data_IF_342800036456
#
_entry.id   IF_342800036456
#
_cell.length_a   1.000
_cell.length_b   1.000
_cell.length_c   1.000
_cell.angle_alpha   90.00
_cell.angle_beta   90.00
_cell.angle_gamma   90.00
#
_symmetry.space_group_name_H-M   'P 1'
#
loop_
_entity.id
_entity.type
_entity.pdbx_description
1 polymer ?
#
# COMPACT_ATOMS: atom_id res chain seq x y z
N UNK A 1 -116.64 32.83 6.51
CA UNK A 1 -115.65 31.69 5.55
C UNK A 1 -115.48 32.36 4.15
N UNK A 2 -114.68 33.69 3.84
CA UNK A 2 -113.84 33.87 2.66
C UNK A 2 -112.71 34.58 2.64
N UNK A 3 -111.58 32.80 2.72
CA UNK A 3 -110.74 33.17 2.21
C UNK A 3 -110.17 32.63 1.41
N UNK A 4 -110.18 33.38 0.05
CA UNK A 4 -110.19 32.65 -1.13
C UNK A 4 -108.90 32.01 -1.52
N UNK A 5 -108.77 30.61 -1.34
CA UNK A 5 -107.01 30.23 -1.53
C UNK A 5 -106.54 30.52 -2.73
N UNK A 6 -105.66 31.45 -2.82
CA UNK A 6 -105.34 32.11 -4.12
C UNK A 6 -104.11 30.70 -4.48
N UNK A 7 -104.45 30.27 -5.41
CA UNK A 7 -103.47 29.28 -6.13
C UNK A 7 -102.48 29.75 -7.15
N UNK A 8 -101.17 30.11 -6.61
CA UNK A 8 -100.26 30.34 -7.94
C UNK A 8 -99.75 29.21 -8.60
N UNK A 9 -99.53 28.58 -9.58
CA UNK A 9 -98.83 27.63 -10.64
C UNK A 9 -97.07 28.29 -10.46
N UNK A 10 -96.78 26.67 -9.43
CA UNK A 10 -95.15 26.69 -9.60
C UNK A 10 -94.43 25.86 -10.60
N UNK A 11 -92.90 26.86 -11.06
CA UNK A 11 -92.35 26.74 -11.85
C UNK A 11 -91.89 24.88 -12.06
N UNK A 12 -91.77 24.49 -11.14
CA UNK A 12 -91.89 22.77 -10.99
C UNK A 12 -92.91 22.00 -11.27
N UNK A 13 -93.75 22.34 -11.47
CA UNK A 13 -95.47 21.67 -11.52
C UNK A 13 -96.27 21.67 -10.32
N UNK A 14 -97.16 21.37 -10.62
CA UNK A 14 -98.48 21.88 -8.81
C UNK A 14 -98.28 23.03 -8.79
N UNK A 15 -99.38 23.85 -7.42
CA UNK A 15 -99.45 24.99 -7.33
C UNK A 15 -99.11 25.38 -6.29
N UNK A 16 -98.72 26.44 -5.90
CA UNK A 16 -98.31 27.20 -4.67
C UNK A 16 -99.11 28.30 -3.87
N UNK A 17 -99.93 27.79 -2.94
CA UNK A 17 -100.53 28.81 -1.83
C UNK A 17 -100.11 29.42 -0.71
N UNK A 18 -100.12 30.38 -0.32
CA UNK A 18 -99.95 31.05 1.22
C UNK A 18 -101.02 30.98 1.71
N UNK A 19 -101.03 29.35 2.89
CA UNK A 19 -101.40 28.93 3.62
C UNK A 19 -101.21 29.77 4.74
N UNK A 20 -101.78 29.51 5.70
CA UNK A 20 -101.73 29.20 7.10
C UNK A 20 -100.43 28.56 8.24
N UNK A 21 -100.48 27.93 7.29
CA UNK A 21 -99.12 26.62 7.58
C UNK A 21 -98.01 26.77 6.55
N UNK A 22 -97.92 27.94 6.12
CA UNK A 22 -96.66 28.47 5.47
C UNK A 22 -96.97 28.13 3.62
N UNK A 23 -95.53 28.40 2.99
CA UNK A 23 -95.46 27.92 1.56
C UNK A 23 -95.70 26.22 1.32
N UNK A 24 -97.04 26.18 0.45
CA UNK A 24 -97.57 24.88 0.29
C UNK A 24 -97.22 24.23 -1.47
N UNK A 25 -97.06 23.54 -1.24
CA UNK A 25 -97.01 22.61 -2.76
C UNK A 25 -98.55 21.84 -2.58
N UNK A 26 -99.61 22.73 -3.52
CA UNK A 26 -100.89 21.61 -3.57
C UNK A 26 -101.19 21.22 -4.87
N UNK A 27 -102.37 19.71 -5.17
CA UNK A 27 -102.51 19.17 -5.91
C UNK A 27 -103.91 19.24 -6.12
N UNK A 28 -104.16 19.78 -7.20
CA UNK A 28 -105.37 19.50 -7.41
C UNK A 28 -106.38 18.76 -8.56
N UNK A 29 -107.44 18.23 -7.74
CA UNK A 29 -108.22 16.88 -8.86
C UNK A 29 -109.79 17.13 -9.13
N UNK A 30 -109.99 17.24 -9.99
CA UNK A 30 -111.76 17.16 -9.99
C UNK A 30 -111.93 16.13 -9.24
N UNK A 31 -113.16 16.33 -7.96
CA UNK A 31 -113.83 15.18 -7.88
C UNK A 31 -115.47 15.50 -8.22
N UNK A 32 -116.03 14.45 -8.69
CA UNK A 32 -117.64 14.38 -8.86
C UNK A 32 -118.00 13.43 -8.13
N UNK A 33 -118.91 13.82 -7.33
CA UNK A 33 -119.19 13.18 -6.20
C UNK A 33 -121.04 12.74 -6.33
N UNK A 34 -121.50 13.05 -8.08
CA UNK A 34 -122.70 12.94 -8.14
C UNK A 34 -122.86 12.13 -9.35
N UNK A 35 -123.65 11.56 -9.87
CA UNK A 35 -123.84 10.90 -10.87
C UNK A 35 -124.54 11.93 -11.72
N UNK A 36 -124.26 12.29 -13.20
CA UNK A 36 -124.39 12.87 -14.32
C UNK A 36 -126.06 13.73 -14.05
N UNK A 37 -126.87 12.57 -13.25
CA UNK A 37 -128.81 12.55 -13.71
C UNK A 37 -129.16 13.71 -12.27
N UNK A 38 -128.06 13.73 -11.58
CA UNK A 38 -128.22 14.58 -9.97
C UNK A 38 -128.96 16.04 -10.11
N UNK A 39 -129.44 16.68 -9.43
CA UNK A 39 -129.55 18.26 -9.91
C UNK A 39 -128.57 19.18 -9.85
N UNK A 40 -127.58 18.69 -9.33
CA UNK A 40 -126.64 20.01 -8.90
C UNK A 40 -124.77 19.11 -9.84
N UNK A 41 -125.50 18.45 -10.98
CA UNK A 41 -124.31 18.17 -11.95
C UNK A 41 -123.43 18.99 -12.93
N UNK A 42 -123.87 20.67 -12.28
CA UNK A 42 -123.06 21.59 -12.77
C UNK A 42 -122.19 21.98 -11.64
N UNK A 43 -122.02 21.43 -10.51
CA UNK A 43 -120.96 21.72 -9.50
C UNK A 43 -120.07 21.36 -9.94
N UNK A 44 -119.04 22.01 -9.99
CA UNK A 44 -117.23 21.56 -9.75
C UNK A 44 -116.54 21.25 -8.37
N UNK A 45 -116.55 20.25 -8.06
CA UNK A 45 -116.06 20.22 -6.80
C UNK A 45 -114.86 19.78 -7.13
N UNK A 46 -113.29 20.29 -6.30
CA UNK A 46 -111.56 20.14 -6.24
C UNK A 46 -111.35 20.18 -4.79
N UNK A 47 -110.85 18.62 -5.16
CA UNK A 47 -109.84 18.19 -4.27
C UNK A 47 -108.58 18.67 -3.96
N UNK A 48 -108.67 19.28 -3.12
CA UNK A 48 -107.03 20.31 -2.60
C UNK A 48 -106.06 19.43 -1.64
N UNK A 49 -105.45 18.59 -2.14
CA UNK A 49 -104.74 17.71 -1.02
C UNK A 49 -103.49 18.93 -1.42
N UNK A 50 -102.93 20.00 0.23
CA UNK A 50 -101.53 20.78 0.68
C UNK A 50 -100.82 19.96 1.19
N UNK A 51 -99.23 19.95 1.19
CA UNK A 51 -98.60 19.58 1.82
C UNK A 51 -97.39 20.61 2.26
N UNK A 52 -97.33 21.19 3.05
CA UNK A 52 -95.85 22.15 3.46
C UNK A 52 -94.75 21.68 2.99
N UNK A 53 -94.50 22.65 2.69
CA UNK A 53 -92.80 22.60 1.47
C UNK A 53 -91.73 22.44 2.43
N UNK A 54 -92.21 22.47 3.53
CA UNK A 54 -90.90 22.56 5.10
C UNK A 54 -90.94 21.10 4.88
N UNK A 55 -92.25 20.67 5.26
CA UNK A 55 -92.98 18.76 5.50
C UNK A 55 -91.63 18.48 4.08
N UNK A 56 -92.18 18.49 3.16
CA UNK A 56 -91.70 18.06 1.83
C UNK A 56 -89.73 17.36 1.78
N UNK A 57 -89.90 18.55 1.97
CA UNK A 57 -87.95 18.90 2.26
C UNK A 57 -87.23 18.40 3.31
N UNK A 58 -88.25 18.37 4.18
CA UNK A 58 -87.46 18.04 5.49
C UNK A 58 -86.29 16.77 5.79
N UNK A 59 -86.82 15.72 5.47
CA UNK A 59 -86.14 14.77 5.31
C UNK A 59 -85.08 14.68 4.19
N UNK A 60 -84.95 15.92 3.10
CA UNK A 60 -83.69 16.41 2.27
C UNK A 60 -82.86 16.86 3.18
N UNK A 61 -83.29 17.67 4.03
CA UNK A 61 -82.24 18.43 4.96
C UNK A 61 -81.79 17.57 5.85
N UNK A 62 -82.07 16.69 6.43
CA UNK A 62 -81.82 15.93 7.38
C UNK A 62 -80.77 14.88 6.72
N UNK A 63 -80.78 14.80 5.51
CA UNK A 63 -80.08 13.90 4.76
C UNK A 63 -78.65 14.43 4.44
N UNK A 64 -78.85 15.37 3.87
CA UNK A 64 -78.15 17.17 3.75
C UNK A 64 -76.80 17.03 4.99
N UNK A 65 -77.68 16.92 5.96
CA UNK A 65 -76.95 17.35 7.18
C UNK A 65 -75.59 16.01 7.59
N UNK A 66 -76.69 14.96 7.29
CA UNK A 66 -76.17 13.72 7.80
C UNK A 66 -75.03 13.46 7.07
N UNK A 67 -74.94 14.04 5.68
CA UNK A 67 -73.80 13.60 5.09
C UNK A 67 -72.68 15.24 5.06
N UNK A 68 -72.82 16.31 5.61
CA UNK A 68 -71.45 16.95 5.68
C UNK A 68 -70.99 16.52 7.21
N UNK A 69 -71.95 16.33 7.77
CA UNK A 69 -71.26 15.35 9.10
C UNK A 69 -70.66 14.47 8.78
N UNK A 70 -70.58 13.33 7.95
CA UNK A 70 -70.50 12.29 7.90
C UNK A 70 -68.73 12.75 7.21
N UNK A 71 -69.24 13.64 5.87
CA UNK A 71 -67.30 14.39 5.36
C UNK A 71 -66.88 14.62 6.15
N UNK A 72 -67.21 15.59 7.46
CA UNK A 72 -66.33 16.31 8.03
C UNK A 72 -65.62 15.42 8.89
N UNK A 73 -66.60 14.41 9.60
CA UNK A 73 -66.01 12.90 10.54
C UNK A 73 -64.89 11.95 9.92
N UNK A 74 -64.56 11.90 8.35
CA UNK A 74 -64.00 11.52 7.62
C UNK A 74 -62.92 12.30 7.51
N UNK A 75 -63.08 13.49 7.69
CA UNK A 75 -61.97 14.71 6.74
C UNK A 75 -60.66 15.01 8.01
N UNK A 76 -61.35 14.86 9.11
CA UNK A 76 -61.18 15.15 10.52
C UNK A 76 -60.27 13.64 11.07
N UNK A 77 -60.76 12.65 10.77
CA UNK A 77 -60.27 11.10 11.29
C UNK A 77 -58.87 11.34 10.03
N UNK A 78 -59.01 11.44 8.94
CA UNK A 78 -57.69 11.80 7.68
C UNK A 78 -57.06 12.72 7.96
N UNK A 79 -57.26 13.77 8.47
CA UNK A 79 -55.94 15.00 9.34
C UNK A 79 -55.55 13.94 10.56
N UNK A 80 -56.43 13.85 11.45
CA UNK A 80 -55.39 12.97 12.58
C UNK A 80 -54.74 11.92 12.46
N UNK A 81 -55.32 10.88 11.24
CA UNK A 81 -54.50 10.05 10.80
C UNK A 81 -52.98 10.04 10.58
N UNK A 82 -52.94 11.03 9.55
CA UNK A 82 -52.01 11.72 8.52
C UNK A 82 -50.91 12.30 9.91
N UNK A 83 -51.42 13.30 10.71
CA UNK A 83 -50.35 13.93 11.67
C UNK A 83 -49.86 12.61 12.68
N UNK A 84 -50.74 11.64 13.20
CA UNK A 84 -50.30 10.67 13.64
C UNK A 84 -48.65 9.69 13.24
N UNK A 85 -49.05 9.58 11.60
CA UNK A 85 -48.54 8.76 10.89
C UNK A 85 -46.90 9.82 10.78
N UNK A 86 -46.71 11.56 10.47
CA UNK A 86 -46.21 11.78 10.09
C UNK A 86 -45.16 11.96 11.56
N UNK A 87 -45.80 12.16 12.60
CA UNK A 87 -44.89 12.43 13.77
C UNK A 87 -44.42 10.77 14.05
N UNK A 88 -45.17 9.61 14.28
CA UNK A 88 -44.65 8.90 14.33
C UNK A 88 -43.44 7.84 13.61
N UNK A 89 -43.93 7.77 12.32
CA UNK A 89 -43.12 7.63 11.24
C UNK A 89 -42.07 8.27 10.70
N UNK A 90 -42.89 9.47 10.00
CA UNK A 90 -41.71 9.93 8.82
C UNK A 90 -40.85 10.71 9.90
N UNK A 91 -40.91 11.39 10.97
CA UNK A 91 -40.23 12.26 11.35
C UNK A 91 -38.57 11.36 12.22
N UNK A 92 -38.88 10.24 12.68
CA UNK A 92 -37.99 9.30 13.16
C UNK A 92 -37.15 8.99 12.02
N UNK A 93 -37.60 8.18 10.85
CA UNK A 93 -36.77 7.91 9.67
C UNK A 93 -36.02 9.78 9.12
N UNK A 94 -36.98 10.74 9.02
CA UNK A 94 -36.02 11.68 8.58
C UNK A 94 -34.46 12.56 9.65
N UNK A 95 -34.93 12.18 10.78
CA UNK A 95 -33.88 11.87 11.79
C UNK A 95 -32.75 11.27 11.75
N UNK A 96 -32.91 9.59 11.67
CA UNK A 96 -32.13 8.49 10.91
C UNK A 96 -31.22 8.71 9.89
N UNK A 97 -32.07 9.37 8.92
CA UNK A 97 -31.37 9.98 7.89
C UNK A 97 -30.66 11.22 7.76
N UNK A 98 -30.37 11.69 9.00
CA UNK A 98 -29.40 12.98 8.80
C UNK A 98 -28.63 13.05 9.83
N UNK A 99 -28.41 11.80 10.70
CA UNK A 99 -28.04 11.48 11.43
C UNK A 99 -26.72 10.57 10.79
N UNK A 100 -27.01 9.56 10.03
CA UNK A 100 -26.38 9.05 8.50
C UNK A 100 -25.84 9.93 8.07
N UNK A 101 -26.20 10.90 7.54
CA UNK A 101 -25.80 11.41 6.44
C UNK A 101 -24.89 12.56 7.16
N UNK A 102 -24.83 13.25 8.22
CA UNK A 102 -23.59 13.64 9.44
C UNK A 102 -22.55 12.58 9.58
N UNK A 103 -22.85 11.76 9.96
CA UNK A 103 -21.29 10.79 10.36
C UNK A 103 -20.22 10.48 9.33
N UNK A 104 -21.54 10.44 7.87
CA UNK A 104 -20.75 10.62 6.53
C UNK A 104 -19.64 11.89 6.61
N UNK A 105 -19.94 13.03 6.73
CA UNK A 105 -18.92 14.14 6.84
C UNK A 105 -18.11 14.27 7.88
N UNK A 106 -18.09 13.42 9.33
CA UNK A 106 -17.09 13.00 10.67
C UNK A 106 -16.57 11.99 10.29
N UNK A 107 -15.49 11.80 9.64
CA UNK A 107 -14.23 10.84 9.39
C UNK A 107 -13.82 9.77 10.37
N UNK A 108 -14.63 10.18 12.03
CA UNK A 108 -13.45 10.14 13.05
C UNK A 108 -14.44 9.42 14.10
N UNK A 109 -15.91 9.19 13.56
CA UNK A 109 -16.89 8.44 15.04
C UNK A 109 -17.83 7.69 14.16
N UNK A 110 -18.17 6.26 15.06
CA UNK A 110 -19.04 5.95 14.54
C UNK A 110 -20.18 6.72 15.06
N UNK A 111 -21.76 6.87 14.32
CA UNK A 111 -22.62 7.62 14.57
C UNK A 111 -23.21 6.64 15.23
N UNK A 112 -23.76 7.00 16.82
CA UNK A 112 -24.70 7.11 17.87
C UNK A 112 -26.39 7.07 17.59
N UNK A 113 -26.82 6.02 16.45
CA UNK A 113 -28.47 6.60 16.03
C UNK A 113 -28.85 6.23 17.16
N UNK A 114 -30.10 8.02 17.14
CA UNK A 114 -31.06 7.66 18.44
C UNK A 114 -31.93 7.02 18.84
N UNK A 115 -32.75 6.24 19.53
CA UNK A 115 -33.56 5.08 19.42
C UNK A 115 -34.93 5.81 19.39
N UNK A 116 -35.84 5.21 18.61
CA UNK A 116 -37.28 5.64 17.85
C UNK A 116 -38.28 5.16 18.42
N UNK A 117 -38.16 4.62 19.19
CA UNK A 117 -39.59 3.57 20.00
C UNK A 117 -40.38 2.53 19.00
N UNK A 118 -39.79 2.63 17.62
CA UNK A 118 -40.25 1.46 16.68
C UNK A 118 -39.06 0.27 16.53
N UNK A 119 -39.26 -0.43 16.99
CA UNK A 119 -38.88 -1.95 17.02
C UNK A 119 -37.70 -1.99 15.97
N UNK A 120 -38.57 -1.89 14.32
CA UNK A 120 -37.71 -2.36 13.33
C UNK A 120 -36.62 -1.14 13.07
N UNK A 121 -36.75 -0.08 13.39
CA UNK A 121 -36.00 1.13 13.28
C UNK A 121 -34.99 1.12 14.19
N UNK A 122 -35.49 0.91 15.49
CA UNK A 122 -34.13 0.23 16.94
C UNK A 122 -33.28 -0.66 16.26
N UNK A 123 -33.84 -1.77 15.59
CA UNK A 123 -32.77 -2.90 15.59
C UNK A 123 -32.08 -2.63 13.93
N UNK A 124 -32.19 -1.92 13.19
CA UNK A 124 -31.61 -1.48 11.99
C UNK A 124 -31.03 -0.61 12.58
N UNK A 125 -31.05 0.02 13.39
CA UNK A 125 -29.75 1.50 14.45
C UNK A 125 -29.13 0.57 14.87
N UNK A 126 -29.37 -0.75 15.89
CA UNK A 126 -28.20 -1.53 16.32
C UNK A 126 -27.57 -2.33 15.83
N UNK A 127 -28.10 -2.82 14.32
CA UNK A 127 -27.40 -3.64 13.13
C UNK A 127 -26.14 -2.41 12.93
N UNK A 128 -26.72 -1.42 12.45
CA UNK A 128 -25.79 -0.35 11.63
C UNK A 128 -24.70 -0.16 12.33
N UNK A 129 -24.94 -0.01 13.57
CA UNK A 129 -23.98 0.40 14.75
C UNK A 129 -23.26 -0.80 14.92
N UNK A 130 -23.59 -1.80 15.01
CA UNK A 130 -22.77 -3.01 15.41
C UNK A 130 -21.63 -3.32 14.19
N UNK A 131 -22.00 -2.96 12.83
CA UNK A 131 -21.35 -3.75 11.50
C UNK A 131 -20.57 -2.06 12.13
N UNK A 132 -20.71 -0.96 11.95
CA UNK A 132 -19.85 0.40 11.97
C UNK A 132 -18.54 -0.26 13.19
N UNK A 133 -18.59 -0.71 14.17
CA UNK A 133 -18.04 -1.10 15.32
C UNK A 133 -17.44 -2.34 15.16
N UNK A 134 -17.58 -3.13 14.24
CA UNK A 134 -16.96 -4.18 13.95
C UNK A 134 -15.90 -3.75 12.26
N UNK A 135 -16.24 -3.23 11.53
CA UNK A 135 -15.58 -2.38 10.37
C UNK A 135 -14.31 -1.56 11.03
N UNK A 136 -14.34 -0.83 12.35
CA UNK A 136 -13.35 0.36 12.70
C UNK A 136 -12.53 -0.60 13.69
N UNK A 137 -12.89 -2.03 14.38
CA UNK A 137 -12.37 -2.81 14.95
C UNK A 137 -11.32 -3.22 14.25
N UNK A 138 -12.15 -4.54 12.92
CA UNK A 138 -11.18 -4.90 12.07
C UNK A 138 -9.62 -3.62 11.76
N UNK A 139 -10.30 -2.64 10.98
CA UNK A 139 -9.34 -1.53 10.89
C UNK A 139 -8.32 -1.26 11.85
N UNK A 140 -8.57 -0.99 13.24
CA UNK A 140 -8.26 -1.01 14.46
C UNK A 140 -6.79 -1.74 14.52
N UNK A 141 -7.28 -2.93 14.67
CA UNK A 141 -6.66 -4.50 14.72
C UNK A 141 -5.78 -4.92 13.23
N UNK A 142 -5.99 -4.33 12.38
CA UNK A 142 -4.88 -4.53 11.02
C UNK A 142 -3.62 -3.09 11.44
N UNK A 143 -4.06 -2.21 11.76
CA UNK A 143 -3.18 -1.08 11.98
C UNK A 143 -2.06 -1.02 13.50
N UNK A 144 -2.36 -1.90 13.89
CA UNK A 144 -2.02 -2.39 15.19
C UNK A 144 -1.19 -3.64 14.70
N UNK A 145 -1.64 -5.04 13.92
CA UNK A 145 -0.66 -5.76 13.54
C UNK A 145 0.44 -5.16 12.49
N UNK A 146 0.53 -3.84 11.65
CA UNK A 146 0.77 -3.12 10.94
C UNK A 146 2.21 -2.18 11.63
N UNK A 147 1.68 -2.10 13.33
CA UNK A 147 2.48 -1.09 14.15
C UNK A 147 3.57 -2.38 14.79
N UNK A 148 2.94 -3.39 15.11
CA UNK A 148 3.71 -4.90 15.64
C UNK A 148 4.69 -5.18 14.59
N UNK A 149 4.94 -5.26 13.74
CA UNK A 149 5.50 -5.65 12.23
C UNK A 149 6.36 -4.46 11.95
N UNK A 150 6.25 -3.39 12.72
CA UNK A 150 7.79 -2.00 12.68
C UNK A 150 7.39 -1.96 10.78
N UNK A 151 6.69 -2.10 10.18
CA UNK A 151 6.48 -1.73 8.75
C UNK A 151 5.63 -0.36 8.58
N UNK A 152 6.64 0.60 8.17
CA UNK A 152 6.42 1.73 7.73
C UNK A 152 4.97 1.80 6.67
N UNK A 153 4.21 1.93 6.25
CA UNK A 153 3.34 1.79 5.33
C UNK A 153 2.35 3.29 4.76
N UNK A 154 2.82 3.82 3.85
CA UNK A 154 1.88 4.80 3.38
C UNK A 154 0.86 4.41 2.09
N UNK A 155 -0.37 5.02 1.26
CA UNK A 155 -0.80 4.31 0.77
C UNK A 155 -1.70 5.64 0.03
N UNK A 156 -1.72 5.50 -1.24
CA UNK A 156 -2.71 6.28 -2.03
C UNK A 156 -4.21 5.79 -2.69
N UNK A 157 -5.20 6.02 -3.69
CA UNK A 157 -6.15 5.43 -4.28
C UNK A 157 -6.45 7.33 -4.74
N UNK A 158 -6.08 6.79 -6.35
CA UNK A 158 -6.77 7.92 -7.56
C UNK A 158 -7.48 7.27 -8.13
N UNK A 159 -8.50 7.50 -8.51
CA UNK A 159 -10.11 7.53 -9.08
C UNK A 159 -9.97 8.64 -10.11
N UNK A 160 -10.33 8.22 -11.96
CA UNK A 160 -10.73 8.28 -12.31
C UNK A 160 -12.25 9.35 -12.70
N UNK A 161 -13.27 8.33 -12.14
CA UNK A 161 -14.28 9.03 -12.25
C UNK A 161 -15.22 8.38 -10.71
N UNK A 162 -15.72 10.00 -10.18
CA UNK A 162 -15.28 10.39 -9.66
C UNK A 162 -14.16 10.69 -10.06
N UNK A 163 -13.49 12.25 -10.50
CA UNK A 163 -11.92 12.52 -9.92
C UNK A 163 -11.31 13.21 -8.91
N UNK A 164 -11.06 11.87 -7.72
CA UNK A 164 -10.75 11.76 -6.27
C UNK A 164 -9.23 11.27 -5.98
N UNK A 165 -8.86 11.77 -5.00
CA UNK A 165 -7.72 11.17 -4.64
C UNK A 165 -7.87 11.17 -2.85
N UNK A 166 -7.11 9.89 -2.35
CA UNK A 166 -7.60 9.42 -1.01
C UNK A 166 -5.63 9.67 -1.01
N UNK A 167 -5.34 10.13 0.78
CA UNK A 167 -3.74 9.55 0.85
C UNK A 167 -3.63 9.50 2.34
N UNK A 168 -2.80 8.40 2.67
CA UNK A 168 -2.59 8.39 3.98
C UNK A 168 -1.57 9.53 4.79
N UNK A 169 -2.34 9.73 5.61
CA UNK A 169 -1.31 11.06 6.68
C UNK A 169 0.37 10.64 6.62
N UNK A 170 0.80 9.68 6.42
CA UNK A 170 2.29 9.48 6.38
C UNK A 170 3.17 8.78 5.31
N UNK A 171 2.15 8.94 3.94
CA UNK A 171 2.50 8.76 2.18
C UNK A 171 3.92 9.66 2.24
N UNK A 172 3.45 11.05 2.58
CA UNK A 172 4.45 11.97 1.59
C UNK A 172 5.76 12.49 2.83
N UNK A 173 5.71 12.10 4.17
CA UNK A 173 6.83 11.45 5.13
C UNK A 173 7.50 10.63 4.79
N UNK A 174 6.63 9.26 4.13
CA UNK A 174 7.79 8.06 4.04
C UNK A 174 8.43 8.72 2.23
N UNK A 175 7.72 9.31 1.42
CA UNK A 175 8.82 9.91 0.34
C UNK A 175 9.48 11.06 0.32
N UNK A 176 9.82 11.74 1.55
CA UNK A 176 11.11 12.82 2.24
C UNK A 176 10.55 13.86 1.52
N UNK A 177 8.66 14.27 1.65
CA UNK A 177 8.40 15.37 1.23
C UNK A 177 7.13 15.90 2.51
N UNK A 178 8.06 16.18 3.28
CA UNK A 178 7.12 16.58 4.71
C UNK A 178 6.78 17.93 4.36
N UNK A 179 5.43 18.45 4.86
CA UNK A 179 4.90 19.13 4.81
C UNK A 179 4.20 19.81 3.74
N UNK A 180 4.04 18.80 3.27
CA UNK A 180 2.73 18.68 2.26
C UNK A 180 1.37 18.03 2.27
N UNK A 181 -0.33 18.51 2.13
CA UNK A 181 -1.24 17.97 2.77
C UNK A 181 -1.89 17.52 1.26
N UNK A 182 -2.31 16.39 1.91
CA UNK A 182 -3.25 15.53 0.77
C UNK A 182 -4.88 16.59 0.49
N UNK A 183 -5.29 17.30 1.80
CA UNK A 183 -6.46 17.89 1.33
C UNK A 183 -6.13 18.57 0.18
N UNK A 184 -4.77 19.97 -0.04
CA UNK A 184 -4.72 20.69 -0.71
C UNK A 184 -4.53 20.09 -2.41
N UNK A 185 -4.10 19.07 -2.51
CA UNK A 185 -4.01 18.52 -3.74
C UNK A 185 -5.32 17.80 -4.63
N UNK A 186 -5.41 18.24 -5.77
CA UNK A 186 -6.22 17.54 -6.95
C UNK A 186 -5.59 16.16 -7.30
N UNK A 187 -6.54 15.17 -8.07
CA UNK A 187 -5.91 14.16 -8.64
C UNK A 187 -4.82 14.41 -9.71
N UNK A 188 -5.09 15.77 -10.69
CA UNK A 188 -4.08 15.71 -11.28
C UNK A 188 -2.62 16.37 -11.00
N UNK A 189 -2.80 17.08 -9.99
CA UNK A 189 -1.30 17.68 -9.33
C UNK A 189 -0.84 16.49 -8.86
N UNK A 190 -1.44 15.29 -7.98
CA UNK A 190 -0.73 14.50 -7.24
C UNK A 190 0.30 13.43 -8.23
N UNK A 191 -0.87 12.99 -9.38
CA UNK A 191 -0.14 12.58 -10.58
C UNK A 191 0.98 12.89 -11.37
N UNK A 192 1.07 14.41 -11.43
CA UNK A 192 2.42 15.31 -11.83
C UNK A 192 3.42 15.29 -10.87
N UNK A 193 3.02 15.32 -9.09
CA UNK A 193 3.60 15.30 -8.28
C UNK A 193 4.66 13.67 -8.19
N UNK A 194 4.15 12.74 -8.35
CA UNK A 194 4.23 11.20 -8.64
C UNK A 194 5.45 10.96 -9.57
N UNK A 195 4.68 11.54 -11.01
CA UNK A 195 5.55 11.60 -12.36
C UNK A 195 7.24 12.39 -12.15
N UNK A 196 7.25 13.40 -11.20
CA UNK A 196 8.06 14.21 -10.70
C UNK A 196 9.38 13.54 -10.00
N UNK A 197 8.65 12.70 -9.01
CA UNK A 197 9.14 11.80 -7.77
C UNK A 197 9.98 10.76 -8.64
N UNK A 198 9.31 10.30 -9.54
CA UNK A 198 9.74 9.00 -10.34
C UNK A 198 10.85 9.35 -11.04
N UNK A 199 10.75 10.39 -12.24
CA UNK A 199 11.72 10.96 -12.50
C UNK A 199 12.80 11.40 -11.88
N UNK A 200 13.02 11.85 -10.60
CA UNK A 200 13.76 12.91 -9.54
C UNK A 200 14.75 11.64 -8.98
N UNK A 201 13.86 10.52 -8.75
CA UNK A 201 14.64 9.26 -7.87
C UNK A 201 15.55 8.07 -8.73
N UNK A 202 16.29 7.92 -8.57
CA UNK A 202 17.03 6.21 -8.97
C UNK A 202 16.14 5.06 -8.18
N UNK A 203 15.57 4.48 -9.47
CA UNK A 203 14.48 3.15 -8.77
C UNK A 203 15.43 2.13 -9.87
N UNK A 204 14.96 0.73 -9.18
CA UNK A 204 14.68 -0.55 -9.97
C UNK A 204 14.00 -1.60 -9.76
N UNK A 205 13.32 -2.17 -10.68
CA UNK A 205 12.60 -2.90 -10.73
C UNK A 205 12.63 -4.09 -9.75
N UNK A 206 11.63 -4.51 -8.66
CA UNK A 206 11.57 -6.05 -7.45
C UNK A 206 11.51 -7.08 -8.37
N UNK A 207 11.60 -8.19 -7.88
CA UNK A 207 11.48 -9.63 -8.76
C UNK A 207 9.73 -9.91 -8.70
N UNK A 208 9.03 -8.90 -7.53
CA UNK A 208 7.81 -9.23 -7.49
C UNK A 208 6.97 -8.10 -8.22
N UNK A 209 7.36 -7.44 -8.82
CA UNK A 209 6.92 -5.96 -9.57
C UNK A 209 6.72 -5.08 -8.87
N UNK A 210 7.13 -4.46 -8.04
CA UNK A 210 7.59 -3.52 -7.46
C UNK A 210 8.32 -2.75 -7.79
N UNK A 211 8.53 -1.47 -7.35
CA UNK A 211 9.47 -0.83 -7.92
C UNK A 211 9.98 -0.26 -6.54
N UNK A 212 11.75 -0.57 -6.31
CA UNK A 212 12.45 0.19 -4.76
C UNK A 212 13.11 1.27 -5.70
N UNK A 213 12.77 1.84 -4.75
CA UNK A 213 13.47 3.70 -5.11
C UNK A 213 14.25 4.33 -4.08
N UNK A 214 15.46 4.11 -4.06
CA UNK A 214 16.31 5.14 -3.04
C UNK A 214 16.81 6.45 -3.45
N UNK A 215 16.05 7.03 -1.94
CA UNK A 215 15.97 8.45 -2.06
C UNK A 215 16.47 8.99 -0.80
N UNK A 216 17.04 10.22 -0.78
CA UNK A 216 17.56 11.22 0.44
C UNK A 216 16.89 11.81 0.66
N UNK A 217 16.76 11.82 2.27
CA UNK A 217 15.77 12.44 3.16
C UNK A 217 16.50 13.70 3.08
N UNK A 218 15.72 14.90 3.14
CA UNK A 218 16.04 16.32 3.68
C UNK A 218 16.79 16.43 5.17
N UNK A 219 17.23 15.08 5.74
CA UNK A 219 18.50 14.99 6.76
C UNK A 219 19.58 14.31 6.39
N UNK A 220 19.42 14.03 5.14
CA UNK A 220 20.85 13.40 4.71
C UNK A 220 20.45 11.84 4.69
N UNK A 221 19.85 11.44 5.47
CA UNK A 221 19.94 10.23 5.62
C UNK A 221 19.18 9.11 4.48
N UNK A 222 19.51 8.21 4.04
CA UNK A 222 19.23 7.66 3.37
C UNK A 222 17.80 6.61 3.36
N UNK A 223 17.14 6.30 2.31
CA UNK A 223 16.07 5.86 2.56
C UNK A 223 15.59 4.40 0.94
N UNK A 224 15.43 3.41 1.28
CA UNK A 224 14.78 2.72 0.48
C UNK A 224 13.28 2.27 0.42
N UNK A 225 12.46 2.82 -0.51
CA UNK A 225 10.89 2.95 -0.74
C UNK A 225 10.60 1.46 -1.74
N UNK A 226 10.07 0.89 -0.91
CA UNK A 226 9.55 -0.07 -2.43
C UNK A 226 8.03 0.66 -2.52
N UNK A 227 7.22 0.91 -3.59
CA UNK A 227 6.44 1.17 -4.20
C UNK A 227 5.81 0.26 -4.84
N UNK A 228 4.37 -0.25 -4.89
CA UNK A 228 3.08 -1.46 -5.45
C UNK A 228 2.19 -0.37 -5.71
N UNK A 229 2.14 -0.96 -7.30
CA UNK A 229 0.85 -0.13 -7.99
C UNK A 229 -0.35 -0.95 -8.95
N UNK A 230 -1.13 -0.86 -8.41
CA UNK A 230 -2.24 -1.58 -8.95
C UNK A 230 -3.27 -0.73 -9.53
N UNK A 231 -3.90 -1.24 -10.73
CA UNK A 231 -5.00 -0.48 -11.58
C UNK A 231 -5.81 -1.62 -11.93
N UNK A 232 -7.04 -0.92 -10.89
CA UNK A 232 -8.47 -1.69 -10.96
C UNK A 232 -10.11 -0.50 -11.42
N UNK A 233 -10.35 -0.85 -12.29
CA UNK A 233 -11.40 -0.20 -12.63
C UNK A 233 -11.73 1.09 -12.81
N UNK A 234 -10.51 2.08 -13.27
CA UNK A 234 -10.45 3.23 -13.69
C UNK A 234 -9.76 3.51 -12.17
N UNK A 235 -9.21 3.17 -11.14
CA UNK A 235 -8.83 3.22 -9.82
C UNK A 235 -7.32 2.56 -10.11
N UNK A 236 -6.37 3.92 -9.44
CA UNK A 236 -5.02 3.46 -9.59
C UNK A 236 -4.76 3.48 -7.80
N UNK A 237 -4.28 2.09 -6.92
CA UNK A 237 -3.99 2.35 -5.89
C UNK A 237 -2.51 1.84 -5.57
N UNK A 238 -1.79 2.74 -4.63
CA UNK A 238 -0.45 2.17 -4.33
C UNK A 238 -0.30 2.17 -3.23
N UNK A 239 0.51 1.52 -3.06
CA UNK A 239 1.16 0.96 -1.58
C UNK A 239 2.82 1.58 -1.32
N UNK A 240 3.23 2.17 -0.63
CA UNK A 240 4.47 2.95 -0.23
C UNK A 240 4.59 2.09 0.98
N UNK A 241 6.41 1.57 1.05
CA UNK A 241 6.94 0.55 2.09
C UNK A 241 8.30 1.16 2.61
N UNK A 242 8.64 1.92 3.72
CA UNK A 242 10.29 2.00 4.16
C UNK A 242 10.74 0.11 3.89
N UNK A 243 11.19 -0.08 2.69
CA UNK A 243 11.92 -1.50 2.92
C UNK A 243 14.03 -1.13 2.99
N UNK A 244 13.86 0.16 4.00
CA UNK A 244 15.02 0.10 4.13
C UNK A 244 16.29 -0.91 4.83
N UNK A 245 15.89 -1.08 5.62
CA UNK A 245 16.06 -2.12 6.51
C UNK A 245 16.18 -3.33 5.83
N UNK A 246 15.43 -3.82 5.17
CA UNK A 246 15.20 -5.27 4.79
C UNK A 246 16.22 -4.60 3.48
N UNK A 247 16.57 -4.20 2.45
CA UNK A 247 17.11 -3.88 1.41
C UNK A 247 18.82 -3.93 1.79
N UNK A 248 19.22 -3.16 2.69
CA UNK A 248 20.49 -2.75 3.56
C UNK A 248 20.96 -3.90 3.46
N UNK A 249 20.34 -4.86 4.62
CA UNK A 249 20.78 -6.07 5.06
C UNK A 249 20.53 -7.21 3.89
N UNK A 250 20.03 -7.38 2.89
CA UNK A 250 19.93 -7.97 1.43
C UNK A 250 21.47 -7.82 0.83
N UNK A 251 21.66 -6.24 0.76
CA UNK A 251 22.71 -5.52 0.02
C UNK A 251 24.04 -6.02 0.95
N UNK A 252 24.10 -6.00 2.41
CA UNK A 252 24.85 -6.37 3.17
C UNK A 252 25.46 -8.38 2.81
N UNK A 253 24.10 -8.92 2.94
CA UNK A 253 24.41 -10.79 2.90
C UNK A 253 24.72 -10.83 1.39
N UNK A 254 24.74 -10.24 0.19
CA UNK A 254 24.66 -10.12 -1.78
C UNK A 254 26.52 -9.53 -0.79
N UNK A 255 27.01 -8.99 -0.67
CA UNK A 255 28.19 -8.33 -0.34
C UNK A 255 29.09 -9.47 0.65
N UNK A 256 28.29 -9.85 1.53
CA UNK A 256 29.53 -11.05 3.02
C UNK A 256 29.53 -12.48 1.79
N UNK A 257 28.55 -12.50 0.99
CA UNK A 257 29.17 -13.63 0.20
C UNK A 257 29.65 -13.74 -0.67
N UNK A 258 30.49 -12.79 -1.48
CA UNK A 258 31.15 -12.15 -2.17
C UNK A 258 32.43 -11.90 -1.35
N UNK A 259 32.37 -11.17 -0.60
CA UNK A 259 33.63 -10.45 0.22
C UNK A 259 33.97 -11.07 1.18
N UNK A 260 35.14 -10.91 1.87
CA UNK A 260 35.80 -11.01 3.53
C UNK A 260 35.52 -9.77 4.46
N UNK A 261 34.92 -10.39 5.20
CA UNK A 261 34.11 -8.95 6.04
C UNK A 261 35.27 -8.47 7.58
N UNK A 262 36.81 -8.55 6.89
CA UNK A 262 37.74 -8.15 7.51
C UNK A 262 38.32 -6.93 6.55
N UNK A 263 38.91 -7.42 5.46
CA UNK A 263 39.76 -7.03 4.68
C UNK A 263 39.03 -6.51 3.27
N UNK A 264 37.38 -6.53 2.97
CA UNK A 264 36.86 -5.90 2.04
C UNK A 264 37.34 -6.70 0.44
N UNK A 265 38.09 -7.66 0.59
CA UNK A 265 38.83 -8.03 -0.79
C UNK A 265 37.31 -9.29 -0.87
N UNK A 266 37.45 -10.18 -2.38
CA UNK A 266 37.19 -11.10 -2.75
C UNK A 266 36.87 -12.44 -1.40
N UNK A 267 36.38 -12.97 -1.08
CA UNK A 267 36.27 -13.84 -0.45
C UNK A 267 36.90 -15.40 -1.46
N UNK A 268 37.64 -16.53 -0.55
CA UNK A 268 37.37 -17.69 -1.02
C UNK A 268 36.82 -18.18 -2.10
N UNK A 269 35.38 -18.10 -2.46
CA UNK A 269 34.33 -18.72 -3.00
C UNK A 269 34.29 -17.50 -4.36
N UNK A 270 34.21 -16.60 -3.88
CA UNK A 270 34.00 -15.49 -4.99
C UNK A 270 35.25 -15.85 -6.05
N UNK A 271 36.51 -15.64 -5.29
CA UNK A 271 37.77 -15.88 -5.71
C UNK A 271 37.75 -17.40 -7.25
N UNK A 272 37.73 -18.27 -6.25
CA UNK A 272 37.60 -19.55 -7.26
C UNK A 272 36.53 -18.94 -8.37
N UNK A 273 35.16 -19.17 -8.20
CA UNK A 273 34.34 -18.34 -9.46
C UNK A 273 34.89 -17.47 -10.70
N UNK A 274 35.17 -16.21 -10.01
CA UNK A 274 35.63 -15.47 -10.96
C UNK A 274 36.99 -16.14 -11.56
N UNK A 275 38.06 -16.69 -11.17
CA UNK A 275 39.07 -17.74 -12.02
C UNK A 275 38.66 -18.13 -12.46
N UNK A 276 37.24 -19.20 -12.10
CA UNK A 276 36.93 -19.99 -13.16
C UNK A 276 35.99 -19.45 -14.51
N UNK A 277 36.20 -18.43 -14.28
CA UNK A 277 34.93 -17.60 -15.46
C UNK A 277 36.33 -17.13 -16.35
N UNK A 278 37.33 -16.41 -15.77
CA UNK A 278 38.34 -16.45 -16.25
C UNK A 278 39.03 -17.62 -17.50
N UNK A 279 39.19 -18.46 -17.10
CA UNK A 279 39.92 -19.55 -17.32
C UNK A 279 39.07 -19.94 -18.51
N UNK A 280 37.67 -19.59 -18.38
CA UNK A 280 36.53 -20.33 -19.34
C UNK A 280 36.80 -19.50 -20.60
N UNK A 281 37.42 -17.97 -20.61
CA UNK A 281 37.46 -17.34 -21.79
C UNK A 281 38.73 -17.14 -21.77
N UNK A 282 39.92 -17.62 -22.26
CA UNK A 282 41.41 -17.14 -22.80
C UNK A 282 41.51 -16.02 -23.03
N UNK A 283 41.09 -15.96 -24.09
CA UNK A 283 41.01 -14.11 -24.68
C UNK A 283 40.92 -13.18 -24.17
N UNK A 284 40.66 -13.15 -22.77
CA UNK A 284 40.50 -12.32 -21.67
C UNK A 284 41.70 -12.37 -20.62
N UNK A 285 42.46 -13.54 -20.89
CA UNK A 285 43.85 -14.12 -19.61
C UNK A 285 44.71 -13.14 -20.08
N UNK A 286 44.85 -13.20 -21.50
CA UNK A 286 46.09 -12.28 -22.07
C UNK A 286 47.44 -13.33 -21.87
N UNK A 287 48.82 -12.51 -21.25
CA UNK A 287 49.67 -13.11 -20.32
C UNK A 287 48.98 -12.57 -18.18
N UNK A 288 48.85 -13.48 -18.19
CA UNK A 288 48.47 -13.44 -16.80
C UNK A 288 49.36 -14.63 -15.53
N UNK A 289 49.05 -13.99 -14.27
CA UNK A 289 49.87 -14.54 -13.14
C UNK A 289 48.58 -15.08 -12.13
N UNK A 290 48.78 -16.04 -11.44
CA UNK A 290 48.19 -16.09 -10.27
C UNK A 290 49.47 -16.54 -8.76
N UNK A 291 49.11 -15.66 -7.80
CA UNK A 291 49.92 -15.30 -6.97
C UNK A 291 48.88 -15.45 -5.86
N UNK A 292 49.82 -16.94 -4.89
CA UNK A 292 49.74 -17.02 -2.90
C UNK A 292 50.09 -16.35 -2.61
N UNK A 293 49.91 -15.61 -1.75
CA UNK A 293 50.50 -14.91 -0.37
C UNK A 293 50.25 -15.81 0.88
N UNK A 294 50.85 -15.45 2.19
CA UNK A 294 51.01 -15.95 3.34
C UNK A 294 51.24 -14.56 3.88
N UNK A 295 50.41 -14.43 5.04
CA UNK A 295 51.14 -13.46 5.75
C UNK A 295 52.31 -14.07 7.16
N UNK A 296 53.51 -13.12 7.01
CA UNK A 296 54.42 -13.98 7.72
C UNK A 296 54.35 -13.75 9.21
N UNK A 297 54.88 -14.23 10.50
CA UNK A 297 54.14 -14.28 11.78
C UNK A 297 53.49 -13.92 12.01
N UNK A 298 52.09 -14.00 11.62
CA UNK A 298 50.50 -13.63 11.84
C UNK A 298 50.45 -14.28 13.49
N UNK A 299 50.52 -15.94 13.51
CA UNK A 299 50.76 -16.27 15.05
C UNK A 299 51.37 -15.56 16.05
N UNK A 300 52.77 -15.46 15.82
CA UNK A 300 53.35 -14.34 16.92
C UNK A 300 52.95 -13.38 17.00
N UNK A 301 52.22 -12.69 16.14
CA UNK A 301 51.79 -11.31 16.56
C UNK A 301 50.28 -11.05 17.19
N UNK A 302 49.68 -12.41 17.24
CA UNK A 302 48.83 -12.55 17.92
C UNK A 302 49.08 -12.95 19.21
N UNK A 303 49.95 -13.91 19.21
CA UNK A 303 50.61 -14.27 20.65
C UNK A 303 51.09 -13.22 21.50
N UNK A 304 51.81 -12.30 20.62
CA UNK A 304 52.67 -11.60 21.62
C UNK A 304 51.47 -9.91 21.91
N UNK A 305 50.47 -9.24 20.55
CA UNK A 305 49.57 -8.64 21.05
C UNK A 305 48.17 -8.36 21.04
N UNK A 306 47.55 -10.01 20.81
CA UNK A 306 46.02 -9.93 20.83
C UNK A 306 45.87 -10.49 19.61
N UNK A 307 44.57 -11.10 19.64
CA UNK A 307 43.74 -11.53 17.86
C UNK A 307 43.28 -9.71 17.22
N UNK A 308 42.75 -8.70 17.93
CA UNK A 308 42.72 -7.27 17.71
C UNK A 308 43.71 -6.95 17.08
N UNK A 309 44.99 -7.12 17.01
CA UNK A 309 46.23 -6.87 16.78
C UNK A 309 46.77 -7.32 15.56
N UNK A 310 46.34 -8.69 15.34
CA UNK A 310 46.09 -9.57 14.69
C UNK A 310 45.38 -9.37 13.28
N UNK A 311 44.06 -9.05 13.53
CA UNK A 311 43.05 -8.27 12.91
C UNK A 311 43.42 -6.81 12.22
N UNK A 312 44.34 -6.78 13.25
CA UNK A 312 44.32 -4.74 12.23
C UNK A 312 45.57 -5.34 11.33
N UNK A 313 46.65 -6.22 11.59
CA UNK A 313 47.58 -6.74 10.17
C UNK A 313 47.01 -6.98 9.41
N UNK A 314 45.82 -8.19 9.55
CA UNK A 314 45.67 -8.57 8.28
C UNK A 314 44.26 -7.64 7.50
N UNK A 315 43.84 -6.64 7.62
CA UNK A 315 42.91 -5.57 7.74
C UNK A 315 43.93 -4.26 6.48
N UNK A 316 45.32 -4.34 7.43
CA UNK A 316 46.51 -3.25 6.61
C UNK A 316 46.90 -3.94 5.73
N UNK A 317 47.11 -5.24 5.53
CA UNK A 317 47.51 -5.95 4.30
C UNK A 317 46.47 -5.99 3.09
N UNK A 318 45.02 -6.33 3.26
CA UNK A 318 43.79 -6.47 2.60
C UNK A 318 43.49 -4.87 2.12
N UNK A 319 43.60 -3.84 2.92
CA UNK A 319 44.01 -1.99 2.48
C UNK A 319 44.80 -2.28 1.55
N UNK A 320 46.12 -2.63 1.81
CA UNK A 320 47.48 -2.02 0.84
C UNK A 320 47.13 -3.23 -0.74
N UNK A 321 46.48 -4.30 -1.05
CA UNK A 321 45.44 -5.01 -2.31
C UNK A 321 44.86 -3.86 -2.82
N UNK A 322 43.65 -3.55 -2.30
CA UNK A 322 42.69 -3.16 -2.66
C UNK A 322 43.47 -1.62 -3.19
N UNK A 323 44.16 -0.78 -2.45
CA UNK A 323 44.67 0.52 -3.02
C UNK A 323 45.80 0.55 -3.86
N UNK A 324 47.11 -0.33 -4.14
CA UNK A 324 47.69 -0.76 -4.89
C UNK A 324 47.59 -2.11 -5.89
N UNK A 325 46.91 -2.45 -5.98
CA UNK A 325 46.35 -3.55 -6.67
C UNK A 325 46.11 -3.27 -8.22
N UNK A 326 46.97 -3.48 -9.43
CA UNK A 326 46.17 -2.53 -10.70
C UNK A 326 44.78 -2.99 -10.86
N UNK A 327 44.09 -2.47 -11.78
CA UNK A 327 42.72 -2.54 -12.35
C UNK A 327 42.71 -3.91 -13.09
N UNK A 328 43.64 -4.22 -13.33
CA UNK A 328 43.44 -6.08 -14.36
C UNK A 328 44.12 -7.15 -13.18
N UNK A 329 43.81 -6.49 -11.75
CA UNK A 329 43.55 -8.10 -10.71
C UNK A 329 43.10 -8.05 -10.00
N UNK A 330 42.68 -9.47 -9.70
CA UNK A 330 41.54 -9.92 -8.70
C UNK A 330 42.04 -10.23 -7.35
N UNK A 331 41.90 -9.53 -6.81
CA UNK A 331 42.40 -10.08 -5.15
C UNK A 331 41.32 -10.57 -3.89
N UNK A 332 42.20 -11.82 -3.21
CA UNK A 332 40.75 -12.15 -2.25
C UNK A 332 41.65 -12.84 -1.18
N UNK A 333 40.91 -12.41 0.16
CA UNK A 333 41.36 -13.43 1.04
C UNK A 333 40.61 -14.68 0.73
N UNK A 334 41.75 -15.59 1.47
CA UNK A 334 41.66 -16.88 1.41
C UNK A 334 41.54 -18.14 2.57
N UNK A 335 41.86 -17.44 3.23
CA UNK A 335 42.09 -18.24 4.78
C UNK A 335 42.32 -16.67 5.86
N UNK A 336 42.74 -17.34 6.97
CA UNK A 336 43.13 -16.51 8.39
C UNK A 336 44.15 -15.52 7.91
N UNK A 337 45.49 -15.96 6.69
CA UNK A 337 46.61 -15.70 7.10
C UNK A 337 47.15 -15.85 4.96
N UNK A 338 46.11 -16.37 4.64
CA UNK A 338 46.34 -16.40 3.04
C UNK A 338 45.79 -15.57 1.96
N UNK A 339 46.20 -14.70 1.27
CA UNK A 339 45.55 -14.18 0.12
C UNK A 339 46.24 -14.64 -1.29
N UNK A 340 45.50 -14.30 -2.09
CA UNK A 340 45.47 -14.82 -3.67
C UNK A 340 45.28 -13.78 -4.53
N UNK A 341 45.78 -13.19 -5.58
CA UNK A 341 45.81 -12.35 -6.56
C UNK A 341 45.98 -12.84 -7.91
N UNK A 342 44.84 -12.75 -8.84
CA UNK A 342 44.91 -13.08 -10.45
C UNK A 342 45.37 -11.54 -10.84
N UNK A 343 46.52 -11.58 -11.44
CA UNK A 343 46.67 -10.45 -12.39
C UNK A 343 46.03 -11.36 -13.90
N UNK A 344 45.23 -10.55 -14.92
CA UNK A 344 44.92 -10.78 -16.02
C UNK A 344 44.85 -9.67 -16.91
N UNK A 345 45.25 -9.97 -18.21
CA UNK A 345 44.75 -9.27 -19.68
C UNK A 345 45.93 -8.63 -19.87
N UNK A 346 47.23 -9.04 -19.61
CA UNK A 346 48.49 -8.40 -20.03
C UNK A 346 48.50 -8.42 -21.55
N UNK A 347 49.66 -7.56 -22.08
CA UNK A 347 50.10 -7.77 -23.86
C UNK A 347 51.42 -8.40 -23.57
N UNK A 348 52.03 -8.14 -22.74
CA UNK A 348 53.85 -8.72 -22.32
C UNK A 348 54.16 -8.83 -20.89
N UNK A 349 54.59 -10.15 -20.25
CA UNK A 349 55.16 -10.52 -19.46
C UNK A 349 56.07 -9.26 -18.14
N UNK A 350 56.76 -8.49 -19.61
CA UNK A 350 57.37 -7.22 -18.20
C UNK A 350 56.86 -6.28 -17.64
N UNK A 351 55.62 -5.60 -18.55
CA UNK A 351 54.74 -4.85 -17.74
C UNK A 351 54.21 -5.83 -16.81
N UNK A 352 53.60 -7.15 -16.47
CA UNK A 352 53.05 -7.58 -15.75
C UNK A 352 54.06 -7.65 -14.17
N UNK A 353 55.20 -8.31 -14.62
CA UNK A 353 56.12 -8.51 -13.60
C UNK A 353 56.21 -6.94 -13.03
N UNK A 354 56.07 -5.78 -13.55
CA UNK A 354 56.39 -4.81 -13.03
C UNK A 354 55.53 -4.34 -12.38
N UNK A 355 54.45 -4.41 -12.38
CA UNK A 355 53.28 -4.13 -11.53
C UNK A 355 52.85 -5.00 -10.45
N UNK A 356 53.43 -6.28 -10.56
CA UNK A 356 53.74 -7.29 -9.50
C UNK A 356 54.52 -7.06 -8.50
N UNK A 357 55.76 -6.96 -9.02
CA UNK A 357 56.64 -6.33 -8.04
C UNK A 357 56.88 -4.57 -7.42
N UNK A 358 55.68 -3.95 -8.39
CA UNK A 358 55.21 -2.71 -7.65
C UNK A 358 54.07 -3.00 -6.32
N UNK A 359 53.40 -3.89 -6.71
CA UNK A 359 52.28 -4.13 -5.47
C UNK A 359 53.17 -5.02 -4.45
N UNK A 360 54.22 -5.75 -4.60
CA UNK A 360 54.84 -6.45 -3.72
C UNK A 360 55.59 -5.19 -2.79
N UNK A 361 56.32 -4.51 -3.21
CA UNK A 361 57.08 -2.97 -2.71
C UNK A 361 55.87 -2.29 -2.07
N UNK A 362 54.87 -2.29 -2.47
CA UNK A 362 53.99 -1.47 -1.27
C UNK A 362 53.84 -1.86 -0.49
N UNK A 363 53.61 -3.32 -0.38
CA UNK A 363 53.00 -4.18 0.76
C UNK A 363 54.43 -4.06 1.95
N UNK A 364 55.33 -4.40 1.39
CA UNK A 364 56.78 -4.31 2.30
C UNK A 364 56.77 -2.61 3.07
N UNK A 365 55.96 -2.03 2.50
CA UNK A 365 56.18 -0.39 3.30
C UNK A 365 55.19 -0.01 3.70
N UNK A 366 53.94 -1.59 4.13
CA UNK A 366 52.74 -1.02 4.62
C UNK A 366 52.82 -1.41 6.15
N UNK A 367 52.35 -0.39 7.19
CA UNK A 367 52.69 -0.67 8.39
C UNK A 367 51.66 -0.60 9.05
N UNK A 368 51.53 -1.66 10.03
CA UNK A 368 50.23 -0.98 11.68
C UNK A 368 51.02 -0.53 12.88
N UNK A 369 50.54 0.36 13.19
CA UNK A 369 50.76 1.76 14.36
C UNK A 369 50.42 0.47 15.68
N UNK A 370 51.23 0.36 16.53
CA UNK A 370 50.81 -0.12 17.31
C UNK A 370 50.53 0.60 19.13
N UNK A 371 49.99 0.70 19.74
CA UNK A 371 49.78 0.89 21.23
C UNK A 371 51.14 1.53 21.63
N UNK A 372 52.17 0.79 21.60
CA UNK A 372 53.31 1.38 22.28
C UNK A 372 54.14 2.17 21.12
N UNK A 373 53.64 2.97 20.30
CA UNK A 373 54.29 3.80 19.11
C UNK A 373 55.04 2.95 18.39
N UNK A 374 55.57 1.55 18.42
CA UNK A 374 56.27 0.95 17.95
C UNK A 374 55.44 0.75 16.37
N UNK A 375 56.07 0.36 15.40
CA UNK A 375 56.11 -0.11 13.78
C UNK A 375 56.17 -1.17 13.22
N UNK A 376 54.86 -1.95 13.46
CA UNK A 376 55.14 -2.98 12.26
C UNK A 376 54.99 -3.38 11.45
N UNK A 377 55.76 -3.63 9.93
CA UNK A 377 55.89 -3.91 9.06
C UNK A 377 54.77 -5.10 8.50
N UNK A 378 54.35 -4.93 7.58
CA UNK A 378 53.74 -6.26 6.95
C UNK A 378 54.66 -7.07 6.08
N UNK A 379 54.72 -8.48 6.05
CA UNK A 379 55.65 -9.13 5.46
C UNK A 379 54.69 -10.14 5.40
N UNK A 380 54.57 -10.38 3.46
CA UNK A 380 54.56 -11.56 3.05
C UNK A 380 55.20 -12.32 2.35
N UNK A 381 54.73 -13.81 2.04
CA UNK A 381 55.53 -14.76 1.84
C UNK A 381 54.86 -14.99 0.75
N UNK A 382 55.25 -15.50 -0.83
CA UNK A 382 54.41 -15.59 -1.93
C UNK A 382 54.68 -16.63 -3.11
N UNK A 383 54.45 -17.06 -3.78
CA UNK A 383 54.62 -17.75 -4.75
C UNK A 383 53.32 -17.23 -6.36
N UNK A 384 54.50 -17.48 -7.24
CA UNK A 384 54.24 -16.60 -8.18
C UNK A 384 53.99 -18.09 -9.68
N UNK A 385 52.91 -18.17 -10.61
CA UNK A 385 52.87 -19.03 -11.32
C UNK A 385 51.81 -18.22 -12.53
N UNK A 386 53.13 -18.33 -13.42
CA UNK A 386 52.54 -17.71 -14.99
C UNK A 386 51.63 -17.89 -15.74
N UNK A 387 50.41 -18.05 -16.41
CA UNK A 387 49.81 -18.31 -17.31
C UNK A 387 50.29 -17.62 -19.18
N UNK A 388 50.60 -18.34 -20.22
CA UNK A 388 50.40 -20.00 -20.18
C UNK A 388 51.56 -20.57 -20.10
N UNK A 389 52.99 -19.46 -19.20
CA UNK A 389 54.26 -20.41 -19.54
C UNK A 389 54.18 -21.58 -18.39
N UNK A 390 53.66 -21.73 -17.21
CA UNK A 390 53.65 -22.38 -16.37
C UNK A 390 52.45 -23.55 -16.27
N UNK A 391 51.59 -22.79 -16.74
CA UNK A 391 50.46 -23.64 -16.98
C UNK A 391 48.99 -22.93 -17.78
N UNK A 392 48.63 -23.79 -18.34
CA UNK A 392 47.19 -23.06 -18.72
C UNK A 392 45.96 -23.68 -18.21
N UNK A 393 46.20 -25.03 -17.40
CA UNK A 393 45.34 -25.22 -16.10
C UNK A 393 44.86 -24.69 -15.42
N UNK A 394 43.54 -24.11 -14.81
CA UNK A 394 43.88 -23.43 -13.32
C UNK A 394 44.22 -23.95 -12.11
N UNK A 395 44.05 -25.44 -12.18
CA UNK A 395 43.99 -26.42 -10.96
C UNK A 395 45.79 -26.38 -10.90
N UNK A 396 46.32 -26.89 -12.23
CA UNK A 396 47.98 -26.65 -12.34
C UNK A 396 48.49 -25.19 -11.81
N UNK A 397 48.05 -24.48 -12.01
CA UNK A 397 48.92 -23.15 -11.92
C UNK A 397 48.37 -23.03 -10.18
N UNK A 398 47.47 -23.12 -9.86
CA UNK A 398 47.55 -22.75 -8.23
C UNK A 398 48.60 -23.86 -7.46
N UNK A 399 48.48 -25.41 -7.99
CA UNK A 399 49.51 -25.83 -7.23
C UNK A 399 50.64 -25.54 -7.33
N UNK A 400 51.07 -25.15 -8.73
CA UNK A 400 52.08 -24.55 -8.99
C UNK A 400 52.96 -23.00 -8.06
N UNK A 401 51.74 -21.99 -8.00
CA UNK A 401 52.07 -21.05 -7.09
C UNK A 401 52.14 -21.18 -5.82
N UNK A 402 51.50 -22.55 -5.51
CA UNK A 402 51.23 -23.20 -4.16
C UNK A 402 52.73 -23.67 -3.60
N UNK A 403 53.09 -24.33 -4.39
CA UNK A 403 54.69 -25.25 -4.48
C UNK A 403 55.72 -24.00 -4.20
N UNK A 404 55.51 -22.93 -5.18
CA UNK A 404 56.79 -21.70 -4.79
C UNK A 404 56.60 -21.06 -3.93
N UNK A 405 55.12 -21.03 -2.99
CA UNK A 405 55.13 -20.18 -1.62
C UNK A 405 55.52 -20.82 -0.76
N UNK A 406 55.51 -22.03 -0.91
CA UNK A 406 56.10 -22.83 0.65
C UNK A 406 57.53 -23.21 -0.05
N UNK A 407 58.08 -23.13 -0.51
CA UNK A 407 59.56 -23.15 -1.19
C UNK A 407 60.37 -21.85 -0.51
N UNK A 408 59.55 -20.90 -0.59
CA UNK A 408 59.67 -19.15 0.41
C UNK A 408 59.95 -19.30 1.71
N UNK A 409 58.50 -19.70 2.16
CA UNK A 409 58.46 -20.09 3.77
C UNK A 409 59.59 -20.98 4.42
N UNK A 410 60.09 -22.16 3.74
CA UNK A 410 60.87 -22.76 4.53
C UNK A 410 62.32 -22.11 4.18
N UNK A 411 62.88 -21.09 2.89
CA UNK A 411 64.11 -20.70 2.77
C UNK A 411 64.40 -19.32 3.59
N UNK A 412 63.33 -18.43 2.59
CA UNK A 412 63.40 -16.62 3.15
C UNK A 412 61.97 -16.16 3.10
N UNK A 413 62.03 -15.76 4.22
CA UNK A 413 60.20 -15.24 4.60
C UNK A 413 60.56 -13.86 3.73
N UNK A 414 59.32 -13.33 3.24
CA UNK A 414 58.93 -12.14 2.92
C UNK A 414 59.53 -11.84 1.74
N UNK A 415 59.61 -12.72 0.82
CA UNK A 415 60.03 -12.98 -1.06
C UNK A 415 58.88 -13.34 -1.35
N UNK A 416 58.97 -12.86 -3.02
CA UNK A 416 57.96 -13.43 -3.56
C UNK A 416 58.75 -14.51 -4.64
N UNK A 417 58.62 -15.92 -5.18
CA UNK A 417 59.06 -16.76 -5.65
C UNK A 417 58.79 -16.71 -7.09
N UNK A 418 58.92 -17.33 -8.26
CA UNK A 418 58.05 -17.91 -9.48
C UNK A 418 58.43 -19.40 -9.28
N UNK A 419 57.54 -19.83 -9.62
CA UNK A 419 57.54 -21.39 -10.05
C UNK A 419 58.19 -21.57 -11.01
N UNK A 420 59.42 -22.66 -10.27
CA UNK A 420 60.25 -23.12 -11.27
C UNK A 420 60.17 -24.91 -11.37
N UNK A 421 59.65 -25.27 -12.36
CA UNK A 421 59.78 -26.65 -13.15
C UNK A 421 60.88 -27.54 -12.61
N UNK A 422 62.00 -27.19 -12.71
CA UNK A 422 63.41 -28.11 -12.44
C UNK A 422 63.41 -28.86 -10.78
N UNK A 423 62.53 -27.71 -10.04
CA UNK A 423 62.62 -27.26 -8.68
C UNK A 423 61.70 -28.63 -8.18
N UNK A 424 60.44 -28.45 -9.10
CA UNK A 424 59.43 -28.89 -8.36
C UNK A 424 59.43 -30.40 -8.76
N UNK A 425 60.17 -30.84 -10.27
CA UNK A 425 60.74 -31.99 -10.26
C UNK A 425 61.53 -33.10 -9.74
N UNK A 426 62.87 -32.31 -8.47
CA UNK A 426 63.44 -32.70 -8.03
C UNK A 426 62.81 -32.93 -6.55
N UNK A 427 61.54 -32.30 -6.10
CA UNK A 427 61.13 -32.03 -4.87
C UNK A 427 60.10 -33.58 -4.85
N UNK A 428 59.61 -33.42 -6.17
CA UNK A 428 58.53 -35.36 -6.56
C UNK A 428 59.20 -36.01 -6.44
N UNK A 429 60.83 -36.09 -7.33
CA UNK A 429 61.63 -37.47 -7.32
C UNK A 429 61.90 -38.11 -5.58
N UNK A 430 62.13 -37.11 -4.81
CA UNK A 430 62.64 -37.23 -3.22
C UNK A 430 61.44 -37.97 -2.57
N UNK A 431 60.34 -36.78 -3.01
CA UNK A 431 59.11 -37.64 -2.16
C UNK A 431 58.62 -38.62 -2.35
N UNK A 432 59.19 -39.64 -3.80
CA UNK A 432 59.04 -41.06 -4.25
C UNK A 432 59.94 -41.57 -3.61
N UNK A 433 61.35 -41.36 -3.20
CA UNK A 433 62.57 -41.89 -2.56
C UNK A 433 62.01 -42.01 -1.08
N UNK A 434 61.33 -41.51 -0.85
CA UNK A 434 60.97 -41.35 1.05
C UNK A 434 60.18 -42.61 1.38
N UNK A 435 59.02 -42.82 0.43
CA UNK A 435 57.91 -43.65 0.48
C UNK A 435 58.13 -45.19 -0.02
#
# INVERSE_FOLDING_TARGET
YDQALLLKPSKRGGYQSDSPLGLCHAAVAPLTLYNRNAPFSNEQMLLIGSVPVSALYAFSGYVLRFLIIAVLVVLTAGLFSSLVLARKLSRPISRLSDEVAHARESRSSIPMLSATGIIELDRFSSAFTQLGREVLDTSTKFLRIMDMASVELGGYELRSAPDSIYVTDNFFDLLGMPGVDADDLTAQSFRELLQRFERSCPHSPAPDGAMLYHIRLPSGKERYLRIETTHEDGTQVGLAEDATANTLEKLRIEHECDYDTLTDLYNRRAFHRICAEFFCSPEKLGHAALLMFDLDNLKQINDTFGHDWGDEYIRRTGECFAKNAPARTVCARISSDEFNALFYGYNDQDTLRADIRALKAALEHSVVQLPSGRELRVSVSGGIAWYPESSTNLITLRKYADFAMYQVKRSRKGELLEFDPEVYRTSLQERRCHE
#
